data_IF_505704728657
#
_entry.id   IF_505704728657
#
_cell.length_a   1.000
_cell.length_b   1.000
_cell.length_c   1.000
_cell.angle_alpha   90.00
_cell.angle_beta   90.00
_cell.angle_gamma   90.00
#
_symmetry.space_group_name_H-M   'P 1'
#
loop_
_entity.id
_entity.type
_entity.pdbx_description
1 polymer ?
#
# COMPACT_ATOMS: atom_id res chain seq x y z
N UNK A 1 24.34 -57.13 45.87
CA UNK A 1 25.32 -55.74 44.89
C UNK A 1 25.53 -56.00 43.69
N UNK A 2 25.47 -55.54 42.68
CA UNK A 2 24.53 -54.45 42.63
C UNK A 2 24.34 -54.14 40.86
N UNK A 3 23.11 -53.41 41.04
CA UNK A 3 22.78 -52.68 39.86
C UNK A 3 23.15 -53.41 38.60
N UNK A 4 22.38 -53.93 37.66
CA UNK A 4 22.37 -53.95 36.59
C UNK A 4 21.49 -52.82 35.55
N UNK A 5 21.57 -51.65 35.13
CA UNK A 5 21.32 -50.70 34.70
C UNK A 5 20.93 -50.30 33.44
N UNK A 6 19.65 -51.19 33.54
CA UNK A 6 18.73 -51.28 32.02
C UNK A 6 18.63 -50.07 31.56
N UNK A 7 19.54 -50.02 30.47
CA UNK A 7 19.18 -48.68 29.29
C UNK A 7 17.74 -48.36 28.70
N UNK A 8 17.08 -47.97 29.49
CA UNK A 8 15.88 -47.91 28.55
C UNK A 8 16.13 -46.63 27.64
N UNK A 9 16.35 -47.30 26.53
CA UNK A 9 16.71 -46.56 25.36
C UNK A 9 15.26 -46.24 24.62
N UNK A 10 14.95 -44.55 25.11
CA UNK A 10 13.78 -43.83 24.96
C UNK A 10 14.06 -43.89 23.03
N UNK A 11 12.81 -44.59 22.97
CA UNK A 11 12.76 -44.96 21.63
C UNK A 11 11.93 -43.25 20.86
N UNK A 12 12.82 -42.69 20.20
CA UNK A 12 12.51 -40.82 19.82
C UNK A 12 11.15 -41.70 18.83
N UNK A 13 10.27 -41.36 19.16
CA UNK A 13 8.77 -41.42 18.05
C UNK A 13 9.07 -40.07 17.62
N UNK A 14 9.67 -40.67 16.30
CA UNK A 14 9.21 -39.90 14.95
C UNK A 14 8.20 -40.04 13.92
N UNK A 15 7.16 -39.10 14.92
CA UNK A 15 5.82 -39.33 14.87
C UNK A 15 5.62 -38.16 13.44
N UNK A 16 5.68 -38.80 12.18
CA UNK A 16 6.16 -38.45 10.85
C UNK A 16 4.28 -37.44 10.73
N UNK A 17 4.45 -36.71 10.18
CA UNK A 17 3.21 -36.04 9.61
C UNK A 17 2.33 -36.77 8.76
N UNK A 18 0.83 -37.34 8.67
CA UNK A 18 0.21 -37.71 7.95
C UNK A 18 0.27 -37.43 6.74
N UNK A 19 0.25 -38.04 5.65
CA UNK A 19 -0.03 -38.00 4.38
C UNK A 19 -1.57 -36.84 3.91
N UNK A 20 -2.35 -37.62 4.79
CA UNK A 20 -3.77 -36.74 4.62
C UNK A 20 -3.73 -35.74 5.49
N UNK A 21 -2.91 -35.49 6.78
CA UNK A 21 -2.95 -34.14 7.51
C UNK A 21 -2.41 -33.01 6.30
N UNK A 22 -1.37 -33.69 5.72
CA UNK A 22 -1.10 -32.53 4.41
C UNK A 22 -2.56 -32.16 3.65
N UNK A 23 -2.41 -33.13 3.11
CA UNK A 23 -3.33 -33.34 1.98
C UNK A 23 -4.77 -32.02 2.64
N UNK A 24 -4.85 -32.22 3.37
CA UNK A 24 -6.18 -31.57 4.28
C UNK A 24 -5.69 -30.30 4.62
N UNK A 25 -4.49 -29.66 4.61
CA UNK A 25 -3.70 -28.41 4.88
C UNK A 25 -3.98 -27.85 4.00
N UNK A 26 -3.44 -28.22 2.43
CA UNK A 26 -3.40 -27.62 1.14
C UNK A 26 -4.85 -27.34 0.60
N UNK A 27 -5.61 -28.59 1.06
CA UNK A 27 -7.20 -27.92 0.16
C UNK A 27 -7.42 -26.70 1.05
N UNK A 28 -7.48 -26.72 2.33
CA UNK A 28 -7.73 -25.44 3.18
C UNK A 28 -7.21 -24.10 2.79
N UNK A 29 -5.56 -24.11 2.48
CA UNK A 29 -5.08 -22.93 2.19
C UNK A 29 -5.04 -22.84 1.06
N UNK A 30 -5.86 -23.77 -0.21
CA UNK A 30 -6.05 -23.72 -1.48
C UNK A 30 -7.45 -22.78 -1.64
N UNK A 31 -8.25 -23.00 -0.99
CA UNK A 31 -9.41 -22.19 -0.59
C UNK A 31 -9.83 -21.12 -0.19
N UNK A 32 -8.62 -20.59 1.13
CA UNK A 32 -8.44 -19.50 1.79
C UNK A 32 -7.68 -18.39 0.02
N UNK A 33 -7.10 -19.16 -0.34
CA UNK A 33 -5.82 -18.54 -1.05
C UNK A 33 -6.56 -18.03 -2.19
N UNK A 34 -7.89 -18.52 -2.44
CA UNK A 34 -8.43 -17.98 -3.75
C UNK A 34 -9.65 -16.77 -3.15
N UNK A 35 -9.99 -17.00 -2.06
CA UNK A 35 -11.09 -15.45 -1.65
C UNK A 35 -10.11 -14.54 -1.07
N UNK A 36 -8.68 -14.56 -0.38
CA UNK A 36 -8.22 -13.75 -0.11
C UNK A 36 -7.46 -12.47 -1.25
N UNK A 37 -7.27 -13.50 -2.25
CA UNK A 37 -6.63 -13.11 -3.57
C UNK A 37 -8.01 -11.79 -4.14
N UNK A 38 -8.73 -11.77 -4.36
CA UNK A 38 -10.09 -10.92 -4.08
C UNK A 38 -10.25 -9.72 -3.03
N UNK A 39 -10.65 -10.17 -2.21
CA UNK A 39 -10.47 -9.28 -0.93
C UNK A 39 -9.49 -8.46 -1.08
N UNK A 40 -8.35 -8.33 -1.38
CA UNK A 40 -7.06 -7.66 -1.30
C UNK A 40 -6.92 -6.57 -2.65
N UNK A 41 -7.24 -7.47 -3.81
CA UNK A 41 -7.77 -6.43 -4.45
C UNK A 41 -8.41 -5.37 -4.70
N UNK A 42 -10.03 -5.65 -4.01
CA UNK A 42 -11.26 -4.52 -3.92
C UNK A 42 -10.50 -3.40 -2.59
N UNK A 43 -9.59 -3.85 -2.11
CA UNK A 43 -8.65 -2.45 -0.81
C UNK A 43 -7.25 -2.23 -1.19
N UNK A 44 -6.84 -2.42 -2.25
CA UNK A 44 -5.50 -2.18 -3.05
C UNK A 44 -6.59 -0.78 -3.95
N UNK A 45 -7.35 -0.91 -4.83
CA UNK A 45 -8.05 -0.26 -5.51
C UNK A 45 -8.74 0.69 -4.60
N UNK A 46 -9.59 0.89 -3.60
CA UNK A 46 -9.63 1.92 -2.57
C UNK A 46 -8.29 2.74 -1.91
N UNK A 47 -7.47 2.50 -1.59
CA UNK A 47 -6.48 2.32 -1.17
C UNK A 47 -6.04 3.35 -2.62
N UNK A 48 -6.05 2.91 -3.58
CA UNK A 48 -5.49 3.86 -4.67
C UNK A 48 -6.19 4.83 -4.71
N UNK A 49 -7.77 4.50 -4.89
CA UNK A 49 -8.39 6.00 -4.81
C UNK A 49 -8.36 6.63 -3.91
N UNK A 50 -8.42 6.61 -2.87
CA UNK A 50 -7.82 7.10 -1.50
C UNK A 50 -7.18 8.23 -1.38
N UNK A 51 -5.40 7.47 -1.78
CA UNK A 51 -4.82 8.05 -1.93
C UNK A 51 -4.77 9.21 -2.88
N UNK A 52 -5.13 9.30 -4.19
CA UNK A 52 -5.70 9.89 -5.57
C UNK A 52 -6.24 11.23 -4.80
N UNK A 53 -7.20 10.95 -4.46
CA UNK A 53 -8.14 11.95 -3.92
C UNK A 53 -7.65 12.57 -2.49
N UNK A 54 -6.50 12.35 -1.84
CA UNK A 54 -5.79 12.95 -1.11
C UNK A 54 -4.81 13.90 -1.69
N UNK A 55 -4.21 13.36 -2.56
CA UNK A 55 -3.30 14.46 -3.46
C UNK A 55 -3.62 15.12 -4.22
N UNK A 56 -4.72 15.08 -4.80
CA UNK A 56 -5.31 16.27 -5.16
C UNK A 56 -5.86 17.41 -4.42
N UNK A 57 -6.45 17.06 -3.44
CA UNK A 57 -6.60 17.68 -2.49
C UNK A 57 -5.71 18.33 -1.92
N UNK A 58 -4.53 18.23 -1.85
CA UNK A 58 -3.19 19.07 -1.33
C UNK A 58 -2.65 19.40 -1.89
N UNK A 59 -3.15 19.29 -3.36
CA UNK A 59 -2.59 20.39 -4.62
C UNK A 59 -3.61 21.45 -4.65
N UNK A 60 -4.92 21.54 -4.38
CA UNK A 60 -5.98 22.30 -4.40
C UNK A 60 -5.69 23.29 -2.92
N UNK A 61 -4.98 22.97 -2.17
CA UNK A 61 -5.28 24.03 -0.72
C UNK A 61 -3.94 24.65 -1.02
N UNK A 62 -2.47 23.75 -2.24
CA UNK A 62 -1.37 24.26 -1.79
C UNK A 62 -1.41 25.72 -3.01
N UNK A 63 -2.68 25.24 -3.92
CA UNK A 63 -2.87 26.25 -4.60
C UNK A 63 -3.69 27.85 -4.40
N UNK A 64 -4.54 27.34 -3.50
CA UNK A 64 -5.36 28.26 -2.91
C UNK A 64 -4.55 29.44 -1.91
N UNK A 65 -3.21 28.28 -0.82
CA UNK A 65 -2.79 29.38 -0.11
C UNK A 65 -1.79 29.95 -1.17
N UNK A 66 -1.13 29.58 -2.47
CA UNK A 66 -0.46 30.43 -3.46
C UNK A 66 -1.24 31.55 -3.65
N UNK A 67 -2.21 31.33 -3.53
CA UNK A 67 -2.82 32.79 -4.14
C UNK A 67 -3.83 33.28 -3.21
N UNK A 68 -3.40 33.20 -2.25
CA UNK A 68 -3.68 33.71 -0.52
C UNK A 68 -2.27 34.56 -0.56
N UNK A 69 -1.24 34.49 -0.71
CA UNK A 69 0.38 35.19 -1.09
C UNK A 69 0.77 35.61 -2.00
N UNK A 70 0.62 35.43 -2.70
CA UNK A 70 0.50 36.05 -3.85
C UNK A 70 -0.21 36.76 -4.63
N UNK A 71 -1.79 36.81 -4.89
CA UNK A 71 -3.19 37.21 -5.42
C UNK A 71 -3.15 36.92 -6.49
N UNK A 72 -4.12 36.40 -7.59
CA UNK A 72 -4.55 36.38 -8.42
C UNK A 72 -3.89 36.50 -10.01
N UNK A 73 -2.37 37.13 -9.98
CA UNK A 73 -1.46 37.62 -11.55
C UNK A 73 -0.59 36.58 -11.41
N UNK A 74 -0.66 35.76 -10.33
CA UNK A 74 0.65 34.69 -11.08
C UNK A 74 0.04 33.27 -10.82
N UNK A 75 0.20 32.86 -12.15
CA UNK A 75 -0.16 31.16 -12.42
C UNK A 75 0.17 30.33 -11.31
N UNK A 76 -0.24 29.65 -10.22
CA UNK A 76 1.25 28.45 -9.95
C UNK A 76 1.10 27.36 -10.60
N UNK A 77 2.29 27.05 -10.50
CA UNK A 77 3.20 25.97 -11.23
C UNK A 77 3.53 25.05 -10.19
N UNK A 78 3.77 23.80 -10.41
CA UNK A 78 4.06 22.71 -9.23
C UNK A 78 5.42 22.89 -8.51
N UNK A 79 6.27 23.93 -9.85
CA UNK A 79 7.91 23.83 -9.29
C UNK A 79 7.68 25.32 -7.96
N UNK A 80 6.85 26.50 -8.40
CA UNK A 80 6.55 27.11 -7.85
C UNK A 80 5.94 26.72 -6.42
N UNK A 81 4.88 25.96 -6.23
CA UNK A 81 4.51 25.52 -5.22
C UNK A 81 5.44 24.96 -4.30
N UNK A 82 6.47 23.85 -5.34
CA UNK A 82 7.72 23.64 -4.30
C UNK A 82 8.90 24.61 -3.82
N UNK A 83 8.87 25.46 -4.20
CA UNK A 83 10.09 26.53 -3.95
C UNK A 83 9.07 27.26 -2.58
N UNK A 84 7.77 27.78 -2.50
CA UNK A 84 7.01 28.51 -2.20
C UNK A 84 7.01 27.28 -0.69
N UNK A 85 7.24 26.24 -0.88
CA UNK A 85 7.27 25.29 0.65
C UNK A 85 5.73 24.70 1.08
N UNK A 86 5.34 25.04 -0.07
CA UNK A 86 3.50 24.81 0.20
C UNK A 86 3.49 23.15 -0.19
N UNK A 87 4.33 22.70 -1.08
CA UNK A 87 4.17 21.18 -1.15
C UNK A 87 5.79 20.56 -0.86
N UNK A 88 6.16 19.33 -0.49
CA UNK A 88 7.63 19.03 0.01
C UNK A 88 7.98 18.39 -1.69
N UNK A 89 7.51 18.29 -2.68
CA UNK A 89 7.71 17.86 -4.30
C UNK A 89 6.81 17.81 -5.14
N UNK A 90 6.74 18.01 -6.55
CA UNK A 90 6.07 17.60 -7.38
C UNK A 90 5.36 16.21 -7.61
N UNK A 91 4.01 16.53 -7.33
CA UNK A 91 3.32 15.42 -7.30
C UNK A 91 3.19 14.26 -8.46
N UNK A 92 3.93 13.16 -8.77
CA UNK A 92 3.88 12.04 -9.91
C UNK A 92 2.55 12.21 -10.43
N UNK A 93 1.36 11.83 -9.71
CA UNK A 93 0.05 11.80 -10.11
C UNK A 93 -1.07 12.98 -10.35
N UNK A 94 -0.50 14.03 -10.10
CA UNK A 94 -1.41 15.04 -11.21
C UNK A 94 -0.57 16.26 -11.02
N UNK A 95 -0.65 17.47 -12.08
CA UNK A 95 -0.38 18.27 -12.60
C UNK A 95 -1.52 19.76 -12.55
N UNK A 96 -0.16 20.81 -12.11
CA UNK A 96 -0.70 22.37 -11.96
C UNK A 96 -1.28 22.85 -13.01
N UNK A 97 -2.01 23.23 -13.50
CA UNK A 97 -2.19 23.93 -15.23
C UNK A 97 -2.53 25.32 -14.44
N UNK A 98 -2.36 25.80 -16.09
CA UNK A 98 -3.03 27.46 -15.83
C UNK A 98 -3.89 27.76 -15.19
N UNK A 99 -4.31 29.00 -14.65
CA UNK A 99 -5.70 29.17 -13.45
C UNK A 99 -5.79 28.14 -12.34
N UNK A 100 -4.28 27.41 -11.63
CA UNK A 100 -4.29 26.86 -11.02
C UNK A 100 -5.52 25.36 -10.62
N UNK A 101 -5.85 24.96 -11.94
CA UNK A 101 -6.29 23.21 -12.25
C UNK A 101 -5.66 22.07 -12.05
N UNK A 102 -6.16 21.40 -11.58
CA UNK A 102 -5.21 20.58 -10.83
C UNK A 102 -5.92 19.61 -11.65
N UNK A 103 -4.95 18.60 -12.26
CA UNK A 103 -5.51 18.04 -13.53
C UNK A 103 -4.78 16.52 -13.17
N UNK A 104 -5.49 15.05 -13.88
CA UNK A 104 -4.88 13.90 -13.04
C UNK A 104 -3.57 13.77 -14.41
N UNK A 105 -2.23 13.57 -14.38
CA UNK A 105 -1.26 13.15 -14.89
C UNK A 105 -2.08 12.27 -15.57
N UNK A 106 -1.76 11.94 -17.63
CA UNK A 106 -1.83 10.64 -17.93
C UNK A 106 -1.42 9.42 -17.78
N UNK A 107 0.01 9.71 -16.96
CA UNK A 107 0.79 8.67 -16.75
C UNK A 107 0.77 7.99 -15.34
N UNK A 108 -0.32 8.93 -14.75
CA UNK A 108 -0.26 7.94 -13.62
C UNK A 108 -0.91 7.21 -12.85
N UNK A 109 -1.33 6.79 -11.69
CA UNK A 109 -1.39 5.77 -11.08
C UNK A 109 -3.23 6.55 -10.93
N UNK A 110 -3.11 7.53 -10.50
CA UNK A 110 -4.94 7.93 -10.58
C UNK A 110 -5.60 8.82 -11.76
N UNK A 111 -4.98 8.36 -13.23
CA UNK A 111 -5.80 8.30 -14.19
C UNK A 111 -6.82 7.27 -14.53
#
# INVERSE_FOLDING_TARGET
METHIEEVQAEKQDKGFTLVELLIVIVILGILATVTVFAVRGITDQGQASACAADQKTLEVAVEAWYAQNGTTTDPTEAGLVTAGLIRAVSPTYDVGAGGTVTATALGACA
#
